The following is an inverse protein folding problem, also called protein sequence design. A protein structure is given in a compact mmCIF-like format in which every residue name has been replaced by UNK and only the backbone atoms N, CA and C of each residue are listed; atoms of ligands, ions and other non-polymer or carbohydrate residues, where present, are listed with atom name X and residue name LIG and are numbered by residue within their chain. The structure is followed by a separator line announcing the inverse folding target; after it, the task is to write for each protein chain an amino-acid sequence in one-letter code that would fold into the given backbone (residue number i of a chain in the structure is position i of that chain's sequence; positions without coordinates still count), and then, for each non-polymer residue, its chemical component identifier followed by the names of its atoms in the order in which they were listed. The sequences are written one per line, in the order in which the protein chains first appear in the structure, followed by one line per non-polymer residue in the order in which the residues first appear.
data_IF_287730702215
#
_entry.id   IF_287730702215
#
_cell.length_a   1.000
_cell.length_b   1.000
_cell.length_c   1.000
_cell.angle_alpha   90.00
_cell.angle_beta   90.00
_cell.angle_gamma   90.00
#
_symmetry.space_group_name_H-M   'P 1'
#
loop_
_entity.id
_entity.type
_entity.pdbx_description
1 polymer ?
#
# COMPACT_ATOMS: atom_id res chain seq x y z
N UNK A 1 -27.54 -15.49 18.39
CA UNK A 1 -26.77 -16.07 17.62
C UNK A 1 -27.21 -17.97 17.95
N UNK A 2 -27.85 -18.22 17.17
CA UNK A 2 -27.67 -19.88 16.85
C UNK A 2 -26.79 -20.09 16.11
N UNK A 3 -25.72 -21.84 16.92
CA UNK A 3 -25.31 -22.33 15.78
C UNK A 3 -25.48 -23.99 15.84
N UNK A 4 -25.04 -24.42 14.97
CA UNK A 4 -25.18 -25.77 14.45
C UNK A 4 -24.30 -26.20 14.06
N UNK A 5 -23.50 -27.89 14.44
CA UNK A 5 -22.44 -28.08 13.97
C UNK A 5 -22.78 -29.15 12.52
N UNK A 6 -22.24 -29.08 11.81
CA UNK A 6 -22.22 -30.05 10.44
C UNK A 6 -21.10 -30.66 10.60
N UNK A 7 -21.17 -31.86 10.26
CA UNK A 7 -20.13 -33.18 9.90
C UNK A 7 -20.35 -34.23 8.75
N UNK A 8 -21.54 -33.77 8.12
CA UNK A 8 -22.10 -34.88 7.58
C UNK A 8 -21.63 -34.57 5.69
N UNK A 9 -21.18 -33.04 5.43
CA UNK A 9 -20.56 -32.44 4.32
C UNK A 9 -19.38 -32.96 3.85
N UNK A 10 -19.57 -33.37 2.73
CA UNK A 10 -17.94 -33.75 1.90
C UNK A 10 -17.16 -32.39 1.40
N UNK A 11 -16.17 -33.20 0.76
CA UNK A 11 -15.79 -31.59 -0.39
C UNK A 11 -16.29 -31.90 -1.33
N UNK A 12 -16.71 -33.26 -1.84
CA UNK A 12 -17.28 -33.17 -3.17
C UNK A 12 -18.33 -32.22 -3.10
N UNK A 13 -19.31 -32.79 -2.17
CA UNK A 13 -20.79 -32.17 -1.85
C UNK A 13 -20.65 -30.29 -1.57
N UNK A 14 -19.81 -29.89 -0.75
CA UNK A 14 -19.51 -28.06 -0.71
C UNK A 14 -19.33 -27.93 -2.07
N UNK A 15 -18.28 -28.12 -2.74
CA UNK A 15 -17.99 -28.10 -4.27
C UNK A 15 -18.69 -28.25 -5.28
N UNK A 16 -19.96 -29.26 -5.52
CA UNK A 16 -20.93 -29.27 -6.28
C UNK A 16 -21.24 -28.17 -6.79
N UNK A 17 -21.23 -28.12 -7.79
CA UNK A 17 -21.43 -26.89 -8.57
C UNK A 17 -20.66 -25.60 -8.29
N UNK A 18 -19.61 -25.82 -8.21
CA UNK A 18 -18.30 -24.49 -7.88
C UNK A 18 -18.30 -23.73 -9.46
N UNK A 19 -18.50 -22.46 -8.98
CA UNK A 19 -18.09 -21.71 -10.20
C UNK A 19 -17.28 -20.39 -9.38
N UNK A 20 -15.93 -20.48 -10.48
CA UNK A 20 -14.78 -19.35 -10.15
C UNK A 20 -15.05 -18.58 -11.01
N UNK A 21 -15.13 -16.97 -11.26
CA UNK A 21 -14.58 -15.60 -11.97
C UNK A 21 -13.32 -15.28 -11.95
N UNK A 22 -13.29 -15.70 -13.17
CA UNK A 22 -11.55 -15.94 -14.03
C UNK A 22 -11.26 -13.95 -13.59
N UNK A 23 -12.54 -13.68 -14.34
CA UNK A 23 -12.04 -11.65 -14.46
C UNK A 23 -12.29 -11.17 -12.53
N UNK A 24 -12.80 -11.53 -11.83
CA UNK A 24 -12.41 -11.38 -10.33
C UNK A 24 -11.92 -11.59 -9.76
N UNK A 25 -11.19 -13.34 -10.13
CA UNK A 25 -10.57 -13.88 -9.13
C UNK A 25 -11.47 -14.52 -8.02
N UNK A 26 -12.86 -14.78 -8.13
CA UNK A 26 -14.19 -14.81 -7.19
C UNK A 26 -14.57 -16.20 -7.50
N UNK A 27 -14.73 -17.07 -5.88
CA UNK A 27 -15.62 -18.52 -5.47
C UNK A 27 -16.56 -17.48 -5.60
N UNK A 28 -17.64 -18.06 -6.47
CA UNK A 28 -19.22 -17.45 -6.73
C UNK A 28 -20.27 -18.40 -5.74
N UNK A 29 -20.44 -19.51 -6.09
CA UNK A 29 -21.33 -20.60 -5.63
C UNK A 29 -20.50 -22.54 -5.02
N UNK A 30 -21.17 -22.82 -4.52
CA UNK A 30 -20.96 -24.15 -3.81
C UNK A 30 -22.47 -24.66 -3.75
N UNK A 31 -22.47 -25.88 -2.78
CA UNK A 31 -22.99 -26.81 -2.66
C UNK A 31 -24.34 -26.62 -3.28
N UNK A 32 -24.42 -26.99 -4.81
CA UNK A 32 -25.28 -26.79 -5.86
C UNK A 32 -26.08 -25.61 -5.86
N UNK A 33 -25.71 -24.53 -5.75
CA UNK A 33 -26.10 -23.06 -5.88
C UNK A 33 -26.66 -22.60 -4.32
N UNK A 34 -26.74 -23.70 -3.16
CA UNK A 34 -27.19 -23.17 -1.94
C UNK A 34 -25.86 -22.40 -1.23
N UNK A 35 -24.90 -22.47 -1.75
CA UNK A 35 -23.74 -21.78 -0.78
C UNK A 35 -23.06 -20.69 -1.82
N UNK A 36 -23.09 -19.51 -0.95
CA UNK A 36 -21.83 -18.27 -1.93
C UNK A 36 -21.11 -18.27 -0.89
N UNK A 37 -20.00 -18.73 -1.96
CA UNK A 37 -18.41 -18.71 -1.53
C UNK A 37 -18.11 -17.68 -0.75
N UNK A 38 -17.71 -16.10 -1.53
CA UNK A 38 -17.46 -15.32 -1.35
C UNK A 38 -18.21 -13.99 -1.47
N UNK A 39 -19.34 -14.29 -0.50
CA UNK A 39 -19.89 -12.90 -0.34
C UNK A 39 -19.40 -11.70 -0.28
N UNK A 40 -20.06 -10.98 -0.68
CA UNK A 40 -19.57 -9.01 -0.54
C UNK A 40 -18.81 -8.57 0.18
N UNK A 41 -19.08 -9.03 1.58
CA UNK A 41 -18.23 -8.67 2.72
C UNK A 41 -16.85 -9.67 2.78
N UNK A 42 -17.01 -10.76 2.11
CA UNK A 42 -15.57 -11.14 2.08
C UNK A 42 -14.52 -10.65 1.15
N UNK A 43 -13.13 -11.09 1.73
CA UNK A 43 -11.86 -10.39 1.22
C UNK A 43 -11.70 -11.32 0.05
N UNK A 44 -10.69 -10.95 -1.38
CA UNK A 44 -10.35 -11.50 -2.26
C UNK A 44 -10.11 -12.70 -1.89
N UNK A 45 -9.61 -13.37 -2.73
CA UNK A 45 -9.27 -14.90 -3.14
C UNK A 45 -7.30 -14.65 -2.87
N UNK A 46 -6.96 -15.20 -1.57
CA UNK A 46 -5.25 -14.34 -1.25
C UNK A 46 -4.30 -15.64 -2.06
N UNK A 47 -4.89 -16.63 -1.33
CA UNK A 47 -4.24 -18.27 -1.70
C UNK A 47 -3.36 -18.85 -2.57
N UNK A 48 -3.72 -18.29 -4.30
CA UNK A 48 -3.28 -18.57 -5.36
C UNK A 48 -2.22 -17.40 -5.59
N UNK A 49 -1.92 -15.89 -5.11
CA UNK A 49 -0.73 -15.59 -4.76
C UNK A 49 0.17 -15.48 -3.78
N UNK A 50 -0.38 -16.20 -2.68
CA UNK A 50 0.70 -17.07 -1.91
C UNK A 50 1.15 -18.34 -2.02
N UNK A 51 0.63 -18.63 -2.52
CA UNK A 51 1.00 -20.40 -3.36
C UNK A 51 0.62 -21.00 -2.06
N UNK A 52 -0.46 -21.19 -1.52
CA UNK A 52 -0.88 -21.79 -0.14
C UNK A 52 -2.41 -23.05 -0.79
N UNK A 53 -2.83 -22.80 -1.69
CA UNK A 53 -4.03 -23.56 -2.40
C UNK A 53 -3.60 -25.17 -2.39
N UNK A 54 -2.17 -25.24 -2.68
CA UNK A 54 -1.18 -26.70 -2.33
C UNK A 54 -1.30 -27.20 -1.26
N UNK A 55 -0.94 -26.45 0.19
CA UNK A 55 -0.77 -26.52 0.83
C UNK A 55 -2.67 -27.34 1.52
N UNK A 56 -3.40 -26.90 1.14
CA UNK A 56 -4.79 -26.93 1.50
C UNK A 56 -4.92 -28.46 1.30
N UNK A 57 -4.77 -29.10 -0.48
CA UNK A 57 -4.60 -30.42 -0.87
C UNK A 57 -3.99 -31.11 -0.45
N UNK A 58 -2.76 -31.32 0.03
CA UNK A 58 -1.52 -31.58 0.91
C UNK A 58 -2.60 -31.76 2.33
N UNK A 59 -3.07 -31.33 3.25
CA UNK A 59 -3.50 -31.22 4.15
C UNK A 59 -4.77 -32.39 4.26
N UNK A 60 -5.59 -32.31 2.93
CA UNK A 60 -6.67 -32.99 2.87
C UNK A 60 -6.11 -34.90 2.44
N UNK A 61 -5.22 -34.66 1.57
CA UNK A 61 -4.45 -36.50 1.45
C UNK A 61 -3.78 -36.51 2.55
N UNK A 62 -3.08 -35.86 3.49
CA UNK A 62 -2.40 -36.48 4.79
C UNK A 62 -3.84 -37.13 5.66
N UNK A 63 -4.78 -36.40 5.68
CA UNK A 63 -5.71 -36.44 6.83
C UNK A 63 -5.42 -35.51 7.61
N UNK A 64 -5.12 -34.48 7.15
CA UNK A 64 -5.14 -33.40 8.78
C UNK A 64 -6.58 -32.41 8.71
N UNK A 65 -6.71 -32.05 9.83
CA UNK A 65 -8.54 -31.07 9.91
C UNK A 65 -8.02 -29.80 8.85
N UNK A 66 -8.55 -29.82 8.53
CA UNK A 66 -8.68 -27.99 7.70
C UNK A 66 -8.97 -27.20 8.38
N UNK A 67 -9.24 -26.99 8.74
CA UNK A 67 -10.11 -26.42 10.59
C UNK A 67 -11.18 -26.02 10.39
N UNK A 68 -12.01 -25.65 11.36
CA UNK A 68 -13.47 -24.95 11.57
C UNK A 68 -13.73 -24.23 10.21
N UNK A 69 -14.97 -24.34 9.76
CA UNK A 69 -15.68 -23.46 8.70
C UNK A 69 -16.63 -22.92 9.33
N UNK A 70 -16.87 -21.32 8.84
CA UNK A 70 -18.77 -21.11 9.46
C UNK A 70 -19.42 -20.49 8.26
N UNK A 71 -20.75 -20.78 8.39
CA UNK A 71 -21.51 -20.31 7.68
C UNK A 71 -22.52 -19.71 7.90
N UNK A 72 -23.09 -18.44 7.14
CA UNK A 72 -23.92 -17.47 7.77
C UNK A 72 -25.11 -18.10 6.88
N UNK A 73 -26.41 -18.47 7.68
CA UNK A 73 -27.58 -18.91 7.09
C UNK A 73 -28.26 -17.87 6.88
N UNK A 74 -28.58 -17.43 5.45
CA UNK A 74 -29.45 -16.36 4.81
C UNK A 74 -30.89 -16.49 4.59
N UNK A 75 -30.89 -17.66 4.65
CA UNK A 75 -32.70 -18.47 4.20
C UNK A 75 -32.52 -20.17 3.97
N UNK A 76 -34.15 -20.64 3.76
CA UNK A 76 -33.78 -22.16 3.73
C UNK A 76 -32.95 -22.31 2.62
N UNK A 77 -32.04 -23.45 3.06
CA UNK A 77 -31.15 -24.01 2.19
C UNK A 77 -30.53 -23.30 1.57
N UNK A 78 -30.13 -21.81 1.93
CA UNK A 78 -29.11 -20.91 1.49
C UNK A 78 -28.07 -20.05 2.51
N UNK A 79 -27.05 -20.13 2.10
CA UNK A 79 -25.61 -19.91 3.09
C UNK A 79 -24.52 -19.08 2.12
N UNK A 80 -24.39 -18.48 3.16
CA UNK A 80 -22.83 -17.60 2.66
C UNK A 80 -21.63 -17.73 3.71
N UNK A 81 -20.40 -17.91 2.97
CA UNK A 81 -19.17 -18.09 3.69
C UNK A 81 -18.71 -16.76 4.53
N UNK A 82 -19.10 -17.55 6.09
CA UNK A 82 -18.48 -16.43 7.45
C UNK A 82 -17.06 -16.52 7.22
N UNK A 83 -16.31 -17.87 7.71
CA UNK A 83 -14.77 -18.46 7.38
C UNK A 83 -14.82 -19.01 6.82
N UNK A 84 -13.50 -19.56 6.12
CA UNK A 84 -12.90 -20.51 5.20
C UNK A 84 -12.75 -20.48 3.74
N UNK A 85 -13.70 -19.02 3.38
CA UNK A 85 -13.16 -18.69 1.83
C UNK A 85 -12.34 -19.30 1.06
N UNK A 86 -11.01 -18.65 1.84
CA UNK A 86 -9.45 -19.52 1.08
C UNK A 86 -9.96 -20.39 0.68
N UNK A 87 -9.89 -21.64 2.11
CA UNK A 87 -9.76 -23.27 1.75
C UNK A 87 -11.26 -23.62 1.14
N UNK A 88 -12.09 -23.47 0.81
CA UNK A 88 -12.83 -23.75 0.14
C UNK A 88 -12.83 -23.86 -1.38
N UNK A 89 -12.55 -22.42 -1.72
CA UNK A 89 -11.84 -21.67 -3.03
C UNK A 89 -11.18 -22.76 -3.51
N UNK A 90 -9.58 -22.95 -2.83
CA UNK A 90 -8.69 -23.54 -3.11
C UNK A 90 -9.38 -25.43 -3.66
N UNK A 91 -9.92 -25.62 -2.74
CA UNK A 91 -11.04 -27.16 -2.82
C UNK A 91 -11.47 -27.21 -4.89
N UNK A 92 -12.59 -25.94 -4.39
CA UNK A 92 -13.31 -25.78 -5.49
C UNK A 92 -11.98 -25.73 -6.89
N UNK A 93 -11.14 -24.81 -6.58
CA UNK A 93 -10.33 -24.50 -7.63
C UNK A 93 -9.68 -26.08 -8.18
N UNK A 94 -9.08 -26.65 -6.75
CA UNK A 94 -8.57 -27.73 -7.60
C UNK A 94 -8.92 -29.02 -8.37
N UNK A 95 -10.16 -29.16 -7.59
CA UNK A 95 -11.39 -30.35 -8.14
C UNK A 95 -11.76 -30.04 -9.49
N UNK A 96 -11.86 -28.68 -10.76
CA UNK A 96 -12.26 -27.93 -11.18
C UNK A 96 -10.68 -27.87 -12.29
N UNK A 97 -9.63 -28.13 -12.04
CA UNK A 97 -8.11 -28.36 -12.60
C UNK A 97 -8.17 -27.06 -12.48
N UNK A 98 -8.08 -25.73 -12.41
CA UNK A 98 -7.30 -24.80 -12.36
C UNK A 98 -5.77 -24.83 -11.67
N UNK A 99 -5.66 -25.79 -11.14
CA UNK A 99 -4.30 -25.69 -10.85
C UNK A 99 -3.08 -27.13 -10.27
N UNK A 100 -2.53 -27.67 -10.45
CA UNK A 100 -1.91 -28.95 -10.50
C UNK A 100 -1.62 -28.51 -9.09
N UNK A 101 -1.34 -30.29 -8.22
CA UNK A 101 -0.17 -29.96 -7.05
C UNK A 101 1.00 -30.78 -7.86
N UNK A 102 2.02 -30.27 -7.27
CA UNK A 102 3.68 -30.72 -7.09
C UNK A 102 3.84 -31.68 -6.54
N UNK A 103 4.46 -32.92 -7.11
CA UNK A 103 4.85 -33.45 -6.04
C UNK A 103 6.37 -33.56 -5.85
N UNK A 104 7.50 -34.38 -4.64
CA UNK A 104 8.67 -34.12 -4.10
C UNK A 104 9.16 -33.96 -5.71
N UNK A 105 9.11 -34.35 -6.94
CA UNK A 105 10.00 -34.60 -8.10
C UNK A 105 9.55 -33.10 -9.20
N UNK A 106 8.86 -32.53 -8.38
CA UNK A 106 8.46 -31.07 -9.00
C UNK A 106 6.76 -31.52 -10.21
N UNK A 107 6.40 -32.91 -10.76
CA UNK A 107 5.69 -33.15 -11.47
C UNK A 107 4.46 -32.69 -10.98
N UNK A 108 3.57 -32.51 -12.13
CA UNK A 108 2.36 -31.50 -11.94
C UNK A 108 1.05 -32.62 -11.88
N UNK A 109 0.19 -32.70 -10.58
CA UNK A 109 -0.92 -33.47 -10.64
C UNK A 109 -2.11 -32.91 -10.70
N UNK A 110 -2.90 -32.91 -11.88
CA UNK A 110 -4.05 -32.54 -11.91
C UNK A 110 -5.03 -33.37 -11.20
N UNK A 111 -6.48 -32.90 -10.27
CA UNK A 111 -7.48 -33.91 -9.84
C UNK A 111 -7.54 -34.52 -10.49
N UNK A 112 -8.42 -34.36 -12.20
CA UNK A 112 -8.69 -35.69 -13.18
C UNK A 112 -7.81 -37.01 -13.55
N UNK A 113 -6.34 -36.18 -13.46
CA UNK A 113 -5.34 -37.16 -13.60
C UNK A 113 -5.09 -38.08 -12.43
N UNK A 114 -5.36 -37.72 -11.11
CA UNK A 114 -4.76 -38.52 -10.40
C UNK A 114 -5.40 -39.83 -9.81
N UNK A 115 -4.69 -40.49 -9.33
CA UNK A 115 -5.15 -42.04 -8.74
C UNK A 115 -6.47 -42.39 -8.12
N UNK A 116 -7.46 -42.91 -8.09
CA UNK A 116 -8.33 -43.52 -8.08
C UNK A 116 -8.27 -42.94 -6.16
N UNK A 117 -7.68 -43.80 -5.70
CA UNK A 117 -7.65 -43.71 -4.30
C UNK A 117 -7.21 -42.34 -3.64
N UNK A 118 -6.66 -41.52 -4.08
CA UNK A 118 -6.42 -40.36 -3.83
C UNK A 118 -7.92 -38.99 -4.11
N UNK A 119 -8.66 -39.75 -5.23
CA UNK A 119 -9.38 -38.52 -5.65
C UNK A 119 -10.84 -39.40 -4.32
N UNK A 120 -10.79 -40.48 -3.96
CA UNK A 120 -11.63 -40.72 -3.19
C UNK A 120 -11.39 -40.13 -1.43
N UNK A 121 -10.26 -40.19 -0.91
CA UNK A 121 -9.73 -39.35 -0.04
C UNK A 121 -10.16 -37.77 -0.55
N UNK A 122 -10.12 -37.21 -1.05
CA UNK A 122 -10.29 -35.90 -1.18
C UNK A 122 -11.70 -35.76 -1.39
N UNK A 123 -12.42 -36.50 -2.17
CA UNK A 123 -14.38 -36.52 -2.44
C UNK A 123 -14.50 -36.80 -1.07
N UNK A 124 -14.64 -37.22 -0.30
CA UNK A 124 -15.31 -37.90 0.51
C UNK A 124 -15.02 -37.64 1.79
N UNK A 125 -13.57 -36.59 2.03
CA UNK A 125 -13.20 -35.86 3.37
C UNK A 125 -14.37 -35.20 3.82
N UNK A 126 -15.02 -35.40 4.68
CA UNK A 126 -16.04 -34.46 5.26
C UNK A 126 -15.24 -33.31 6.40
N UNK A 127 -15.92 -32.05 5.95
CA UNK A 127 -15.76 -31.19 7.26
C UNK A 127 -16.20 -30.58 8.36
N UNK A 128 -15.72 -30.20 8.99
CA UNK A 128 -15.99 -29.36 10.38
C UNK A 128 -16.72 -28.13 10.06
N UNK A 129 -18.26 -28.24 9.74
CA UNK A 129 -18.86 -26.61 9.56
C UNK A 129 -19.72 -26.03 10.53
N UNK A 130 -19.69 -24.77 11.34
CA UNK A 130 -20.34 -24.49 11.80
C UNK A 130 -21.62 -23.51 11.08
N UNK A 131 -22.80 -23.81 11.08
CA UNK A 131 -23.92 -23.10 10.67
C UNK A 131 -24.54 -21.81 12.11
N UNK A 132 -24.35 -20.67 11.51
CA UNK A 132 -24.63 -19.87 12.26
C UNK A 132 -25.72 -18.50 11.68
N UNK A 133 -26.74 -18.56 12.86
CA UNK A 133 -27.88 -17.97 12.39
C UNK A 133 -28.13 -16.30 13.16
N UNK A 134 -28.19 -15.48 12.94
CA UNK A 134 -28.31 -14.34 13.99
C UNK A 134 -28.87 -13.07 13.08
N UNK A 135 -28.86 -11.78 13.96
CA UNK A 135 -29.14 -10.38 13.05
C UNK A 135 -27.61 -10.28 12.60
N UNK A 136 -27.84 -9.17 11.76
CA UNK A 136 -26.73 -8.58 10.95
C UNK A 136 -25.50 -8.26 11.66
N UNK A 137 -25.98 -7.43 12.83
CA UNK A 137 -25.02 -6.86 13.71
C UNK A 137 -24.20 -7.73 14.61
N UNK A 138 -25.00 -9.39 15.14
CA UNK A 138 -23.78 -10.55 15.85
C UNK A 138 -23.10 -10.81 14.82
N UNK A 139 -23.66 -11.16 13.97
CA UNK A 139 -23.06 -11.67 12.65
C UNK A 139 -21.54 -11.05 12.38
N UNK A 140 -21.83 -9.48 11.81
CA UNK A 140 -20.48 -8.71 11.92
C UNK A 140 -19.35 -9.01 13.05
N UNK A 141 -20.18 -9.01 14.06
CA UNK A 141 -19.20 -9.23 15.17
C UNK A 141 -18.77 -10.36 15.38
N UNK A 142 -19.19 -11.20 15.46
CA UNK A 142 -18.77 -13.16 14.67
C UNK A 142 -17.78 -12.58 13.99
N UNK A 143 -17.67 -12.31 12.23
CA UNK A 143 -16.60 -12.20 11.75
C UNK A 143 -15.28 -11.32 12.25
N UNK A 144 -15.92 -10.38 12.72
CA UNK A 144 -14.50 -9.60 13.34
C UNK A 144 -13.50 -10.52 14.33
N UNK A 145 -14.37 -11.33 15.19
CA UNK A 145 -13.71 -12.67 16.17
C UNK A 145 -13.08 -13.97 15.28
N UNK A 146 -13.87 -14.20 14.38
CA UNK A 146 -13.01 -15.55 13.90
C UNK A 146 -12.15 -15.27 13.30
N UNK A 147 -11.94 -13.94 12.23
CA UNK A 147 -11.28 -13.58 11.63
C UNK A 147 -9.69 -12.94 12.35
N UNK A 148 -9.69 -13.45 13.63
CA UNK A 148 -8.38 -13.11 14.14
C UNK A 148 -7.07 -14.36 14.21
N UNK A 149 -7.10 -15.31 13.86
CA UNK A 149 -6.77 -16.88 13.52
C UNK A 149 -6.61 -16.68 11.70
N UNK A 150 -4.77 -16.70 11.15
CA UNK A 150 -4.80 -16.76 9.76
C UNK A 150 -4.33 -15.79 9.54
N UNK A 151 -4.36 -15.30 7.90
CA UNK A 151 -3.97 -13.82 7.98
C UNK A 151 -4.97 -12.52 7.83
N UNK A 152 -4.62 -11.89 8.87
CA UNK A 152 -5.50 -10.72 9.29
C UNK A 152 -5.77 -10.17 8.66
N UNK A 153 -7.36 -9.47 8.85
CA UNK A 153 -7.80 -8.22 7.98
C UNK A 153 -6.89 -7.41 8.17
N UNK A 154 -6.77 -6.60 6.72
CA UNK A 154 -6.68 -5.28 7.20
C UNK A 154 -7.95 -4.38 7.17
N UNK A 155 -7.71 -2.58 8.09
CA UNK A 155 -8.59 -1.90 8.29
C UNK A 155 -9.92 -1.85 6.89
N UNK A 156 -9.34 -1.41 5.69
CA UNK A 156 -10.62 -1.85 4.51
C UNK A 156 -11.48 -2.60 4.32
N UNK A 157 -10.75 -4.47 4.64
CA UNK A 157 -11.25 -5.50 4.45
C UNK A 157 -12.47 -5.94 5.55
N UNK A 158 -11.60 -4.40 6.76
CA UNK A 158 -13.23 -4.97 7.84
C UNK A 158 -14.52 -3.96 7.89
N UNK A 159 -14.03 -2.82 6.87
CA UNK A 159 -14.47 -1.60 6.86
C UNK A 159 -15.54 -2.26 5.70
N UNK A 160 -15.20 -2.89 4.92
CA UNK A 160 -15.94 -3.75 3.50
C UNK A 160 -16.73 -4.40 4.01
N UNK A 161 -16.34 -5.13 4.97
CA UNK A 161 -17.63 -6.21 5.58
C UNK A 161 -18.82 -5.66 6.67
N UNK A 162 -18.35 -4.59 7.44
CA UNK A 162 -19.16 -3.96 8.47
C UNK A 162 -19.80 -2.68 7.65
N UNK A 163 -19.77 -2.38 6.25
CA UNK A 163 -20.41 -1.53 5.41
C UNK A 163 -20.91 -2.12 3.99
N UNK A 164 -21.26 -3.19 4.08
CA UNK A 164 -21.34 -4.33 3.07
C UNK A 164 -22.64 -3.73 2.34
N UNK A 165 -22.70 -3.39 1.17
CA UNK A 165 -23.91 -2.72 -0.09
C UNK A 165 -23.72 -2.60 -1.26
N UNK A 166 -24.53 -2.17 -1.77
CA UNK A 166 -24.66 -2.18 -3.46
C UNK A 166 -23.24 -0.93 -3.76
N UNK A 167 -22.90 -0.07 -3.12
CA UNK A 167 -21.70 0.89 -2.86
C UNK A 167 -20.66 -0.24 -2.89
N UNK A 168 -20.39 -0.69 -2.22
CA UNK A 168 -18.58 -1.22 -1.60
C UNK A 168 -18.70 -2.66 -2.73
N UNK A 169 -19.94 -3.28 -3.56
CA UNK A 169 -19.63 -3.60 -3.88
C UNK A 169 -19.18 -3.67 -5.13
N UNK A 170 -19.70 -2.62 -5.53
CA UNK A 170 -19.05 -1.42 -6.90
C UNK A 170 -17.86 -1.12 -6.65
N UNK A 171 -17.46 -0.40 -5.42
CA UNK A 171 -16.11 0.02 -5.12
C UNK A 171 -14.93 -1.21 -5.83
N UNK A 172 -15.85 -2.68 -4.82
CA UNK A 172 -14.71 -3.27 -5.43
C UNK A 172 -14.69 -4.27 -6.24
N UNK A 173 -15.83 -4.03 -7.52
CA UNK A 173 -15.32 -4.36 -9.06
C UNK A 173 -14.07 -3.39 -9.55
N UNK A 174 -14.49 -1.75 -8.95
CA UNK A 174 -13.55 -0.67 -9.78
C UNK A 174 -12.26 -1.39 -8.93
N UNK A 175 -11.82 -1.41 -8.08
CA UNK A 175 -10.81 -0.87 -7.64
C UNK A 175 -10.11 -1.94 -6.31
N UNK A 176 -10.97 -3.07 -6.63
CA UNK A 176 -10.05 -4.35 -5.89
C UNK A 176 -10.01 -5.75 -6.81
N UNK A 177 -10.15 -5.52 -8.14
CA UNK A 177 -9.84 -6.14 -9.13
C UNK A 177 -8.23 -5.92 -9.84
N UNK A 178 -7.86 -7.14 -10.01
CA UNK A 178 -6.78 -7.44 -10.20
C UNK A 178 -6.54 -7.41 -11.40
N UNK A 179 -7.55 -7.62 -12.48
CA UNK A 179 -7.37 -7.36 -13.83
C UNK A 179 -8.19 -6.20 -14.35
N UNK A 180 -7.96 -5.19 -14.08
CA UNK A 180 -9.14 -3.87 -14.05
C UNK A 180 -7.42 -3.16 -15.12
N UNK A 181 -7.76 -2.55 -16.01
CA UNK A 181 -6.73 -2.27 -17.38
C UNK A 181 -6.20 -0.78 -16.69
N UNK A 182 -6.70 -0.57 -16.04
CA UNK A 182 -5.91 0.55 -14.91
C UNK A 182 -4.62 0.13 -13.99
N UNK A 183 -4.91 -1.00 -13.84
CA UNK A 183 -3.96 -1.46 -12.29
C UNK A 183 -1.99 -0.79 -12.92
N UNK A 184 -1.76 -1.16 -14.43
CA UNK A 184 -0.19 -1.03 -14.07
C UNK A 184 -0.29 0.92 -14.02
N UNK A 185 -0.81 1.36 -14.75
CA UNK A 185 -1.20 2.88 -14.34
C UNK A 185 -1.35 3.42 -12.72
N UNK A 186 -2.07 2.87 -12.10
CA UNK A 186 -2.66 3.27 -11.07
C UNK A 186 -1.22 2.74 -10.13
N UNK A 187 -0.21 1.78 -10.39
CA UNK A 187 0.53 1.31 -9.52
C UNK A 187 1.45 2.01 -9.62
N UNK A 188 1.70 2.97 -10.80
CA UNK A 188 2.89 3.65 -10.42
C UNK A 188 2.97 4.83 -9.32
N UNK A 189 1.80 5.30 -8.78
CA UNK A 189 1.47 6.36 -8.44
C UNK A 189 0.94 5.72 -6.45
N UNK A 190 0.28 4.99 -6.43
CA UNK A 190 -0.22 4.07 -5.33
C UNK A 190 0.45 2.89 -4.67
N UNK A 191 0.91 2.74 -3.94
CA UNK A 191 1.52 2.16 -2.68
C UNK A 191 0.53 1.23 -2.59
N UNK A 192 0.47 0.06 -2.88
CA UNK A 192 -0.82 -1.38 -2.37
C UNK A 192 -0.86 -2.41 -3.04
N UNK A 193 -1.55 -2.96 -2.66
CA UNK A 193 -1.78 -4.41 -3.02
C UNK A 193 -3.36 -4.31 -3.77
N UNK A 194 -4.16 -4.66 -4.28
CA UNK A 194 -5.30 -4.60 -5.11
C UNK A 194 -6.08 -5.68 -4.35
N UNK A 195 -5.23 -6.73 -4.14
CA UNK A 195 -6.09 -7.94 -3.92
C UNK A 195 -6.78 -7.58 -2.31
N UNK A 196 -5.55 -6.93 -1.64
CA UNK A 196 -5.81 -6.22 -0.21
C UNK A 196 -6.88 -5.22 0.19
N UNK A 197 -7.22 -4.80 -1.18
CA UNK A 197 -8.53 -3.57 -1.07
C UNK A 197 -7.72 -2.36 -1.13
N UNK A 198 -6.09 -2.22 -0.78
CA UNK A 198 -5.44 -1.13 -0.99
C UNK A 198 -5.78 -0.27 -1.68
N UNK A 199 -6.04 -0.18 -3.01
CA UNK A 199 -6.65 1.28 -3.76
C UNK A 199 -7.36 1.27 -3.44
N UNK A 200 -8.78 0.65 -2.95
CA UNK A 200 -9.81 1.19 -2.31
C UNK A 200 -10.05 2.03 -1.27
N UNK A 201 -9.11 1.72 -0.20
CA UNK A 201 -8.60 2.38 0.68
C UNK A 201 -8.12 3.72 -0.25
N UNK A 202 -7.25 4.01 -0.67
CA UNK A 202 -6.27 5.44 -1.23
C UNK A 202 -7.45 6.04 -2.15
N UNK A 203 -8.52 5.23 -2.66
CA UNK A 203 -9.52 6.34 -3.42
C UNK A 203 -10.40 6.89 -2.42
N UNK A 204 -10.76 6.02 -1.42
CA UNK A 204 -11.45 6.29 -0.20
C UNK A 204 -10.83 7.49 0.79
N UNK A 205 -9.54 7.58 1.04
CA UNK A 205 -8.91 8.92 1.54
C UNK A 205 -8.52 9.71 1.24
N UNK A 206 -8.42 9.45 -0.43
CA UNK A 206 -9.00 11.12 -1.18
C UNK A 206 -10.12 11.68 -1.16
N UNK A 207 -11.37 10.71 -1.41
CA UNK A 207 -12.75 11.51 -1.49
C UNK A 207 -13.02 12.06 -0.14
N UNK A 208 -12.33 11.56 0.76
CA UNK A 208 -12.96 11.98 2.33
C UNK A 208 -11.52 13.04 2.62
N UNK A 209 -10.76 13.38 1.51
CA UNK A 209 -9.45 14.72 1.98
C UNK A 209 -8.89 14.08 3.55
N UNK A 210 -8.94 12.36 4.21
CA UNK A 210 -8.47 12.36 5.01
C UNK A 210 -8.01 11.10 5.12
N UNK A 211 -7.25 11.00 6.22
CA UNK A 211 -6.34 9.05 6.52
C UNK A 211 -7.07 8.31 7.40
N UNK A 212 -7.63 9.92 8.37
CA UNK A 212 -8.49 9.26 9.40
C UNK A 212 -9.29 7.72 9.32
N UNK A 213 -9.38 6.85 9.78
CA UNK A 213 -10.02 5.51 9.61
C UNK A 213 -11.80 5.94 10.21
N UNK A 214 -12.14 6.86 11.22
CA UNK A 214 -13.61 7.35 11.17
C UNK A 214 -14.35 8.24 10.06
N UNK A 215 -13.23 8.55 9.66
CA UNK A 215 -13.90 9.46 8.06
C UNK A 215 -14.00 8.90 6.50
N UNK A 216 -13.47 7.66 6.83
CA UNK A 216 -13.66 6.64 5.57
C UNK A 216 -14.97 5.50 6.15
N UNK A 217 -14.77 5.67 7.36
CA UNK A 217 -15.87 4.77 7.65
C UNK A 217 -17.28 5.13 7.76
N UNK A 218 -17.18 6.68 8.08
CA UNK A 218 -18.40 7.68 8.01
C UNK A 218 -18.71 7.99 6.45
N UNK A 219 -17.89 7.65 5.72
CA UNK A 219 -18.25 7.81 4.32
C UNK A 219 -18.71 6.76 3.31
N UNK A 220 -18.52 5.48 3.94
CA UNK A 220 -18.97 4.39 3.82
C UNK A 220 -20.19 3.63 4.28
N UNK A 221 -20.60 4.26 5.53
CA UNK A 221 -21.85 3.84 6.17
C UNK A 221 -23.11 4.62 5.65
N UNK A 222 -22.32 6.27 4.97
CA UNK A 222 -23.77 7.12 4.33
C UNK A 222 -23.55 6.42 2.73
N UNK A 223 -22.39 6.37 2.08
CA UNK A 223 -23.11 5.72 0.58
C UNK A 223 -23.12 4.17 0.68
N UNK A 224 -23.66 3.51 1.79
CA UNK A 224 -23.92 1.79 1.83
C UNK A 224 -24.90 1.47 0.89
N UNK A 225 -25.37 2.19 0.45
CA UNK A 225 -27.19 1.76 -0.10
C UNK A 225 -27.03 2.29 -1.64
N UNK A 226 -25.80 2.94 -1.76
CA UNK A 226 -25.71 3.46 -3.19
C UNK A 226 -25.32 2.85 -4.30
N UNK A 227 -26.60 2.74 -5.71
CA UNK A 227 -25.84 1.90 -6.74
C UNK A 227 -24.78 2.16 -7.54
N UNK A 228 -24.00 3.06 -7.24
CA UNK A 228 -22.63 3.72 -8.22
C UNK A 228 -21.56 4.13 -6.96
N UNK A 229 -21.09 4.01 -7.54
CA UNK A 229 -19.69 5.22 -6.87
C UNK A 229 -18.99 6.32 -7.90
N UNK A 230 -19.82 7.09 -8.67
CA UNK A 230 -19.13 7.98 -9.68
C UNK A 230 -18.90 9.14 -8.88
N UNK A 231 -18.65 9.29 -7.45
CA UNK A 231 -18.13 10.45 -7.23
C UNK A 231 -16.98 9.76 -6.50
N UNK A 232 -16.86 8.63 -5.94
CA UNK A 232 -15.40 8.15 -5.41
C UNK A 232 -14.71 8.06 -6.25
N UNK A 233 -15.39 7.42 -7.89
CA UNK A 233 -14.82 7.19 -9.19
C UNK A 233 -13.55 8.65 -9.58
N UNK A 234 -14.82 9.41 -9.97
CA UNK A 234 -14.18 10.45 -10.52
C UNK A 234 -13.20 11.64 -9.92
N UNK A 235 -13.53 11.48 -8.08
CA UNK A 235 -12.28 12.11 -7.91
C UNK A 235 -10.77 10.96 -7.78
N UNK A 236 -11.20 10.38 -7.84
CA UNK A 236 -10.24 9.47 -8.05
C UNK A 236 -9.11 9.37 -9.25
N UNK A 237 -10.22 9.64 -10.42
CA UNK A 237 -9.32 9.47 -11.94
C UNK A 237 -9.29 10.95 -11.74
N UNK A 238 -9.58 12.07 -11.51
CA UNK A 238 -9.24 13.71 -11.34
C UNK A 238 -7.83 13.52 -10.49
N UNK A 239 -7.88 13.02 -9.50
CA UNK A 239 -6.07 12.81 -9.10
C UNK A 239 -5.14 12.68 -10.08
N UNK A 240 -5.44 11.16 -10.62
CA UNK A 240 -4.58 10.34 -11.22
C UNK A 240 -4.26 11.44 -12.85
N UNK A 241 -4.99 11.69 -13.11
CA UNK A 241 -5.07 12.51 -14.69
C UNK A 241 -4.28 13.61 -14.62
N UNK A 242 -4.83 14.67 -13.40
CA UNK A 242 -3.90 15.67 -12.92
C UNK A 242 -2.38 15.42 -12.74
N UNK A 243 -1.87 14.18 -12.25
CA UNK A 243 -0.88 13.72 -11.88
C UNK A 243 0.12 13.40 -13.12
N UNK A 244 -0.46 12.46 -13.87
CA UNK A 244 -0.37 12.26 -15.47
C UNK A 244 0.00 13.29 -16.46
N UNK A 245 -1.33 14.54 -16.23
CA UNK A 245 -0.92 16.15 -16.65
C UNK A 245 -0.22 16.71 -16.72
N UNK A 246 0.25 16.63 -15.32
CA UNK A 246 1.35 17.60 -14.83
C UNK A 246 2.86 17.09 -15.01
N UNK A 247 2.93 15.72 -14.67
CA UNK A 247 4.26 15.31 -14.62
C UNK A 247 4.44 14.09 -16.07
N UNK A 248 5.19 14.68 -17.37
CA UNK A 248 5.17 13.19 -17.99
C UNK A 248 6.02 12.03 -18.00
N UNK A 249 7.16 12.16 -17.09
CA UNK A 249 7.41 11.62 -16.57
C UNK A 249 6.90 10.51 -15.80
N UNK A 250 7.35 9.29 -15.46
CA UNK A 250 6.83 8.22 -14.21
C UNK A 250 7.98 7.71 -13.57
N UNK A 251 8.02 8.28 -12.64
CA UNK A 251 9.17 7.70 -11.41
C UNK A 251 8.94 6.82 -10.32
N UNK A 252 9.72 6.22 -9.83
CA UNK A 252 9.61 4.87 -8.93
C UNK A 252 9.21 5.71 -7.53
N UNK A 253 9.27 6.35 -7.26
CA UNK A 253 9.47 7.48 -6.04
C UNK A 253 8.53 8.19 -5.76
N UNK A 254 7.43 8.19 -7.05
CA UNK A 254 6.24 8.87 -7.23
C UNK A 254 5.03 7.66 -6.38
N UNK A 255 5.46 6.60 -6.54
CA UNK A 255 4.26 5.32 -6.00
C UNK A 255 4.56 5.57 -4.45
N UNK A 256 3.50 5.95 -3.76
CA UNK A 256 2.73 6.15 -2.01
C UNK A 256 2.93 7.65 -1.89
N UNK A 257 3.25 8.70 -2.89
CA UNK A 257 3.28 10.39 -2.00
C UNK A 257 2.02 10.28 -2.23
N UNK A 258 1.64 11.48 -0.64
CA UNK A 258 0.86 11.62 -0.72
C UNK A 258 -0.57 12.17 -1.47
N UNK A 259 -0.81 12.08 -2.73
CA UNK A 259 -1.26 12.65 -3.99
C UNK A 259 -2.44 13.29 -3.67
N UNK A 260 -3.41 12.92 -2.93
CA UNK A 260 -5.07 13.23 -2.33
C UNK A 260 -4.19 14.64 -2.13
N UNK A 261 -3.39 15.05 -1.11
CA UNK A 261 -3.13 16.11 -0.32
C UNK A 261 -2.56 17.17 -1.28
N UNK A 262 -1.51 16.57 -2.17
CA UNK A 262 -1.09 17.48 -3.37
C UNK A 262 -2.07 17.83 -3.93
N UNK A 263 -2.93 17.59 -4.78
CA UNK A 263 -4.23 17.41 -5.43
C UNK A 263 -4.51 18.75 -4.90
N UNK A 264 -5.22 18.28 -3.55
CA UNK A 264 -5.99 19.87 -2.59
C UNK A 264 -4.78 20.87 -3.23
N UNK A 265 -3.53 20.68 -2.53
CA UNK A 265 -3.27 22.11 -2.53
C UNK A 265 -2.71 22.68 -3.72
N UNK A 266 -2.34 21.91 -5.13
CA UNK A 266 -1.82 22.38 -6.40
C UNK A 266 -2.58 22.37 -7.14
N UNK A 267 -3.80 21.80 -7.44
CA UNK A 267 -4.44 21.37 -8.84
C UNK A 267 -4.76 22.30 -9.67
N UNK A 268 -5.37 23.96 -8.81
CA UNK A 268 -6.03 24.89 -9.78
C UNK A 268 -3.93 25.75 -10.11
N UNK A 269 -3.45 25.50 -9.62
CA UNK A 269 -2.13 25.86 -10.34
C UNK A 269 -1.83 24.85 -11.78
N UNK A 270 -1.50 26.43 -12.85
CA UNK A 270 -1.09 26.03 -13.80
C UNK A 270 0.16 25.05 -14.27
N UNK A 271 0.40 24.04 -14.66
CA UNK A 271 2.17 23.51 -15.07
C UNK A 271 2.03 23.52 -16.47
N UNK A 272 3.61 24.03 -16.79
CA UNK A 272 4.27 23.57 -18.51
C UNK A 272 4.71 22.18 -17.94
N UNK A 273 4.27 21.41 -18.77
CA UNK A 273 4.50 19.88 -18.84
C UNK A 273 6.13 19.41 -18.70
N UNK A 274 6.50 20.20 -19.74
CA UNK A 274 8.02 20.41 -20.50
C UNK A 274 8.92 20.89 -19.09
N UNK A 275 8.68 22.22 -19.29
CA UNK A 275 9.80 22.55 -17.94
C UNK A 275 9.45 21.74 -16.69
N UNK A 276 8.35 21.10 -16.21
CA UNK A 276 8.07 20.32 -14.94
C UNK A 276 9.30 19.16 -15.77
N UNK A 277 9.26 18.31 -16.41
CA UNK A 277 10.15 17.30 -16.79
C UNK A 277 11.37 17.69 -16.69
N UNK A 278 12.17 19.10 -18.02
CA UNK A 278 13.57 19.38 -17.64
C UNK A 278 13.41 19.89 -16.09
N UNK A 279 13.09 20.31 -15.05
CA UNK A 279 13.41 20.49 -13.64
C UNK A 279 13.31 19.34 -12.64
N UNK A 280 12.70 17.84 -13.25
CA UNK A 280 12.59 16.91 -12.98
C UNK A 280 14.01 16.21 -13.11
N UNK A 281 14.50 15.94 -14.51
CA UNK A 281 15.79 15.47 -15.18
C UNK A 281 16.92 16.15 -14.33
N UNK A 282 17.00 18.17 -14.09
CA UNK A 282 18.18 18.23 -13.59
C UNK A 282 18.08 17.69 -11.60
N UNK A 283 17.35 17.66 -10.86
CA UNK A 283 16.95 17.56 -9.80
C UNK A 283 17.72 16.11 -9.53
N UNK A 284 17.37 14.97 -10.52
CA UNK A 284 17.53 13.93 -10.49
C UNK A 284 18.88 13.81 -10.67
N UNK A 285 19.48 14.56 -11.57
CA UNK A 285 21.13 14.76 -11.96
C UNK A 285 21.69 15.07 -10.48
N UNK A 286 21.20 16.09 -10.00
CA UNK A 286 21.99 16.73 -8.81
C UNK A 286 21.85 15.90 -7.78
N UNK A 287 23.04 15.48 -7.49
CA UNK A 287 23.70 14.20 -6.21
C UNK A 287 23.77 14.75 -4.95
N UNK A 288 23.58 16.05 -5.05
CA UNK A 288 22.81 16.72 -3.72
C UNK A 288 21.82 16.58 -2.92
N UNK A 289 20.82 15.93 -3.77
CA UNK A 289 19.28 15.81 -3.61
C UNK A 289 19.22 14.55 -3.11
N UNK A 290 18.72 14.07 -1.83
CA UNK A 290 18.29 13.34 -0.92
C UNK A 290 17.41 12.37 -0.99
N UNK A 291 16.40 13.17 -0.97
CA UNK A 291 15.17 12.64 -0.91
C UNK A 291 14.49 13.24 -2.35
N UNK A 292 14.26 12.57 -3.27
CA UNK A 292 13.62 11.67 -4.67
C UNK A 292 12.31 12.03 -4.19
N UNK A 293 11.38 11.08 -3.32
CA UNK A 293 10.47 11.71 -3.22
C UNK A 293 9.67 13.04 -3.10
N UNK A 294 10.38 14.14 -2.45
CA UNK A 294 10.17 15.39 -2.63
C UNK A 294 10.13 16.09 -3.30
N UNK A 295 11.09 15.92 -4.68
CA UNK A 295 11.01 16.69 -5.99
C UNK A 295 9.85 16.98 -6.50
N UNK A 296 8.71 15.97 -6.44
CA UNK A 296 7.50 16.20 -7.03
C UNK A 296 6.88 17.23 -6.10
N UNK A 297 6.84 17.50 -4.88
CA UNK A 297 6.09 18.59 -4.27
C UNK A 297 6.70 19.80 -4.22
N UNK A 298 8.26 19.57 -4.28
CA UNK A 298 8.59 20.81 -4.68
C UNK A 298 9.11 21.38 -6.23
N UNK A 299 8.55 20.77 -6.77
CA UNK A 299 8.36 21.23 -8.35
C UNK A 299 6.87 21.95 -8.44
N UNK A 300 5.84 21.10 -7.75
CA UNK A 300 4.29 21.73 -7.37
C UNK A 300 4.41 23.19 -6.85
N UNK A 301 5.26 22.89 -5.84
CA UNK A 301 5.23 24.28 -4.83
C UNK A 301 5.78 25.54 -5.62
N UNK A 302 6.72 25.58 -6.98
CA UNK A 302 7.35 26.63 -7.94
C UNK A 302 8.37 26.43 -6.88
N UNK A 303 9.25 25.36 -6.79
CA UNK A 303 10.91 25.73 -6.46
C UNK A 303 10.83 26.34 -5.41
N UNK A 304 9.86 26.26 -3.97
CA UNK A 304 10.13 27.30 -3.00
C UNK A 304 10.76 26.65 -1.57
N UNK A 305 10.22 25.31 -1.66
CA UNK A 305 10.54 24.98 -0.11
C UNK A 305 11.56 23.54 -0.43
N UNK A 306 13.12 24.09 -0.17
CA UNK A 306 14.21 23.23 -0.92
C UNK A 306 14.70 22.13 0.64
N UNK A 307 13.68 22.38 1.77
CA UNK A 307 13.99 21.45 2.75
C UNK A 307 13.36 19.82 1.89
N UNK A 308 12.21 20.07 1.34
CA UNK A 308 12.10 19.16 1.10
C UNK A 308 12.32 17.70 0.27
N UNK A 309 13.38 18.01 -0.48
CA UNK A 309 14.73 17.85 -0.80
C UNK A 309 16.24 16.99 -0.34
N UNK A 310 15.81 17.21 1.13
CA UNK A 310 16.79 16.81 2.19
C UNK A 310 18.47 17.06 1.62
N UNK A 311 19.16 18.37 0.75
CA UNK A 311 19.99 18.61 0.41
C UNK A 311 20.96 17.95 0.78
N UNK A 312 22.00 17.61 0.41
CA UNK A 312 23.37 16.94 1.46
C UNK A 312 24.18 18.30 1.04
N UNK A 313 24.74 18.49 2.26
CA UNK A 313 25.09 19.71 2.85
C UNK A 313 26.54 19.89 1.51
N UNK A 314 27.99 19.09 1.89
CA UNK A 314 29.02 18.21 1.84
C UNK A 314 29.53 16.98 1.56
N UNK A 315 30.83 16.35 1.21
CA UNK A 315 31.54 15.07 1.42
C UNK A 315 32.33 15.52 2.69
N UNK A 316 32.54 14.21 3.58
CA UNK A 316 33.38 14.75 4.79
C UNK A 316 34.85 15.16 4.01
N UNK A 317 34.91 14.80 3.27
CA UNK A 317 36.46 15.31 2.44
C UNK A 317 36.74 16.80 2.61
N UNK A 318 35.52 17.04 1.51
CA UNK A 318 35.41 18.64 1.64
C UNK A 318 35.14 19.12 2.67
N UNK A 319 34.81 18.70 3.96
CA UNK A 319 34.58 19.50 5.05
C UNK A 319 35.93 19.86 6.07
N UNK A 320 36.31 18.77 5.26
CA UNK A 320 37.81 18.29 6.86
C UNK A 320 38.64 19.49 5.78
N UNK A 321 38.80 19.61 4.11
CA UNK A 321 39.39 20.47 3.22
C UNK A 321 39.31 21.78 3.59
N UNK A 322 38.13 22.44 3.90
CA UNK A 322 37.49 23.69 4.18
C UNK A 322 37.80 23.91 5.15
N UNK A 323 37.90 23.07 6.57
CA UNK A 323 38.18 23.59 7.42
C UNK A 323 39.80 24.20 7.99
N UNK A 324 40.20 23.25 7.48
CA UNK A 324 41.64 23.36 7.49
C UNK A 324 42.04 24.03 7.02
N UNK A 325 41.84 24.54 6.23
CA UNK A 325 42.25 26.07 5.17
C UNK A 325 41.24 26.85 5.92
N UNK A 326 40.14 27.57 6.22
CA UNK A 326 40.08 28.52 7.20
C UNK A 326 40.78 28.33 8.33
N UNK A 327 40.95 27.27 9.28
CA UNK A 327 41.82 27.31 10.65
C UNK A 327 42.96 27.97 10.19
N UNK A 328 44.02 27.78 9.28
CA UNK A 328 45.29 28.23 9.04
C UNK A 328 45.17 29.38 8.69
N UNK A 329 44.38 29.90 8.06
CA UNK A 329 43.60 31.42 7.47
C UNK A 329 43.83 31.90 8.78
N UNK A 330 42.75 31.69 9.64
CA UNK A 330 42.37 32.83 10.73
C UNK A 330 43.18 32.48 12.12
N UNK A 331 44.13 31.65 12.30
CA UNK A 331 45.87 31.81 12.64
C UNK A 331 46.34 32.85 12.35
N UNK A 332 46.77 32.97 11.29
CA UNK A 332 47.79 33.59 10.66
C UNK A 332 46.80 35.22 10.39
N UNK A 333 45.94 35.05 10.77
CA UNK A 333 45.32 37.03 10.77
C UNK A 333 44.55 37.04 12.19
N UNK A 334 44.49 35.99 13.11
CA UNK A 334 44.79 36.40 14.27
C UNK A 334 42.98 36.41 14.58
N UNK A 335 42.31 35.96 13.32
CA UNK A 335 40.46 36.05 13.43
C UNK A 335 39.81 34.22 14.02
N UNK A 336 38.87 34.29 14.39
CA UNK A 336 38.10 33.23 14.48
C UNK A 336 38.10 32.79 12.74
N UNK A 337 37.67 30.92 12.52
CA UNK A 337 37.85 30.23 12.08
C UNK A 337 36.15 30.21 11.38
N UNK A 338 35.90 30.78 12.25
CA UNK A 338 33.96 30.59 11.32
C UNK A 338 34.25 32.19 11.01
N UNK A 339 33.86 32.89 10.25
CA UNK A 339 33.50 33.89 9.36
C UNK A 339 32.65 34.90 9.11
N UNK A 340 31.45 33.94 10.68
CA UNK A 340 30.24 35.04 11.02
C UNK A 340 31.13 35.68 12.20
N UNK A 341 31.79 35.08 12.93
CA UNK A 341 32.36 35.42 14.37
C UNK A 341 33.44 36.35 13.91
N UNK A 342 34.46 36.24 12.81
CA UNK A 342 35.45 36.62 12.61
C UNK A 342 34.90 38.43 12.41
N UNK A 343 33.54 38.57 11.73
CA UNK A 343 32.88 40.20 11.78
C UNK A 343 32.21 40.35 12.64
N UNK A 344 32.01 39.67 13.79
CA UNK A 344 31.30 40.40 14.98
C UNK A 344 32.31 41.13 16.26
N UNK A 345 32.28 41.72 17.25
CA UNK A 345 32.95 42.52 17.93
C UNK A 345 32.19 41.51 19.51
N UNK A 346 33.76 41.08 19.62
CA UNK A 346 33.05 40.14 21.22
C UNK A 346 33.93 38.93 21.37
N UNK A 347 33.88 38.26 22.41
CA UNK A 347 34.44 37.21 23.01
C UNK A 347 34.70 35.73 21.73
N UNK A 348 34.07 35.59 20.38
CA UNK A 348 34.46 34.95 20.11
C UNK A 348 35.18 34.97 18.35
N UNK A 349 35.18 36.75 18.68
CA UNK A 349 35.97 37.48 17.20
C UNK A 349 37.53 36.62 17.01
N UNK A 350 38.10 36.12 17.93
CA UNK A 350 39.25 35.40 17.86
C UNK A 350 38.98 33.88 17.84
N UNK A 351 37.76 33.46 18.59
CA UNK A 351 37.69 31.96 18.63
C UNK A 351 37.92 30.99 17.41
N UNK A 352 39.19 30.01 17.59
CA UNK A 352 39.26 28.93 17.09
C UNK A 352 38.84 27.59 17.49
N UNK A 353 37.12 27.65 16.33
CA UNK A 353 36.64 26.27 16.63
C UNK A 353 37.09 25.15 16.61
N UNK A 354 37.04 23.80 17.20
CA UNK A 354 36.97 22.40 16.92
C UNK A 354 36.24 22.14 15.57
N UNK A 355 36.59 21.34 14.75
CA UNK A 355 35.60 20.48 13.63
C UNK A 355 35.07 20.24 14.40
N UNK A 356 34.47 19.36 15.46
CA UNK A 356 33.26 19.20 16.06
C UNK A 356 32.17 20.07 16.19
N UNK A 357 32.86 21.46 16.77
CA UNK A 357 31.59 22.22 17.01
C UNK A 357 31.38 23.24 15.79
N UNK A 358 31.63 22.77 14.43
CA UNK A 358 31.72 23.82 13.35
C UNK A 358 30.64 22.49 12.38
N UNK A 359 29.94 23.41 11.18
CA UNK A 359 29.08 22.45 10.48
C UNK A 359 29.55 23.31 9.04
N UNK A 360 29.35 22.26 7.96
CA UNK A 360 29.61 22.88 7.01
C UNK A 360 28.24 23.84 6.48
N UNK A 361 28.53 24.48 5.47
CA UNK A 361 27.36 25.52 5.22
C UNK A 361 27.59 25.90 3.39
N UNK A 362 26.57 26.34 3.40
CA UNK A 362 26.72 27.28 1.46
C UNK A 362 27.37 28.41 1.53
N UNK A 363 28.04 29.06 1.04
CA UNK A 363 28.71 30.81 0.82
C UNK A 363 27.15 30.71 0.05
N UNK A 364 26.65 30.64 -0.91
CA UNK A 364 25.35 31.07 -1.53
C UNK A 364 24.40 29.69 -1.48
N UNK A 365 23.15 30.11 -0.80
CA UNK A 365 22.33 28.23 -0.69
C UNK A 365 22.20 28.12 -2.06
N UNK A 366 21.92 26.96 -1.79
CA UNK A 366 21.71 26.03 -2.83
C UNK A 366 20.40 26.03 -3.93
N UNK A 367 19.61 27.02 -2.67
CA UNK A 367 18.25 27.33 -3.15
C UNK A 367 18.10 28.72 -4.01
N UNK A 368 19.68 29.46 -4.14
CA UNK A 368 19.69 30.47 -5.12
C UNK A 368 20.81 30.00 -5.82
N UNK A 369 21.22 28.84 -6.37
CA UNK A 369 21.48 28.30 -7.18
C UNK A 369 23.38 28.31 -6.89
N UNK A 370 23.61 27.71 -5.81
CA UNK A 370 24.87 27.63 -5.16
C UNK A 370 24.90 26.41 -5.02
N UNK A 371 26.37 25.92 -6.01
CA UNK A 371 26.48 24.51 -6.21
C UNK A 371 27.02 24.04 -4.69
N UNK A 372 27.09 22.50 -4.97
CA UNK A 372 27.42 21.75 -3.89
C UNK A 372 29.22 20.78 -4.07
N UNK A 373 29.97 21.95 -4.11
CA UNK A 373 30.87 21.98 -4.02
C UNK A 373 32.19 22.55 -3.26
N UNK A 374 33.16 22.29 -3.11
CA UNK A 374 34.34 23.01 -2.43
C UNK A 374 34.60 24.40 -2.60
N UNK A 375 34.50 24.75 -3.25
CA UNK A 375 33.88 26.25 -3.82
C UNK A 375 33.12 27.25 -3.03
N UNK A 376 31.75 26.73 -3.21
CA UNK A 376 31.14 27.21 -2.03
C UNK A 376 31.06 26.67 -0.75
N UNK A 377 31.83 25.72 -0.25
CA UNK A 377 31.55 25.37 1.00
C UNK A 377 32.35 26.64 1.87
N UNK A 378 31.83 26.70 3.32
CA UNK A 378 32.24 27.41 4.41
C UNK A 378 32.03 26.59 5.44
N UNK A 379 32.73 26.61 6.62
CA UNK A 379 32.61 26.49 7.59
C UNK A 379 32.25 27.20 8.85
N UNK A 380 30.72 27.10 9.29
CA UNK A 380 30.12 27.93 9.98
C UNK A 380 30.17 27.53 12.01
N UNK A 381 30.88 28.13 12.89
CA UNK A 381 30.23 27.53 14.06
C UNK A 381 28.64 27.34 14.25
N UNK A 382 28.46 26.28 15.46
CA UNK A 382 27.13 25.19 15.14
C UNK A 382 26.26 26.60 15.62
N UNK A 383 26.49 27.62 16.37
CA UNK A 383 25.54 28.36 16.58
C UNK A 383 25.38 29.37 15.34
N UNK A 384 26.07 29.73 14.52
CA UNK A 384 25.66 30.73 13.29
C UNK A 384 25.69 30.04 12.31
N UNK A 385 25.56 28.37 11.99
CA UNK A 385 24.79 27.48 11.54
C UNK A 385 23.42 27.74 11.69
N UNK A 386 23.36 27.43 12.39
CA UNK A 386 22.12 27.29 13.36
C UNK A 386 21.05 28.55 13.46
N UNK A 387 21.84 29.56 13.66
CA UNK A 387 21.26 31.17 13.25
C UNK A 387 20.83 31.24 12.11
N UNK A 388 21.56 30.51 10.89
CA UNK A 388 21.15 31.03 9.34
C UNK A 388 19.81 30.27 8.70
N UNK A 389 19.03 29.66 9.67
CA UNK A 389 17.69 28.93 9.28
C UNK A 389 17.47 28.31 8.17
N UNK A 390 18.47 27.95 7.07
CA UNK A 390 18.35 27.15 5.84
C UNK A 390 18.46 25.63 6.41
N UNK A 391 17.68 24.84 7.48
CA UNK A 391 17.33 23.36 7.41
C UNK A 391 16.60 22.74 6.29
#
# INVERSE_FOLDING_TARGET
MITTLRTDITIEEICKGFVYNELEGKGLFGLSGKLTIQPEYQRNYLYAKQKKEEAVIQSVLKGYPLGLIYFNKIGIDKYEVLDGQQRITSLGRFLTGKFPLLDTSGMPHYFGAMPDDQKKIINETKLTIYVCEGTETEIKEWFKTINIAGIPLNKQEVANAVYSGPFVTKAKEEFSNSQNANIQKWSAYIKGDVLRQEYLRVALEWVCKSEADEDVEAYMSQHRHDTDIQELKTYFTSVIDWISGVFSDVESEMRGIEWGRLFETYHNQPYDPVKVSDKLHELYADGAVKKRAGIFEYILGGCKEPRLLEIRIFEESTKKAVYTQQTDEAKKCGKSNCPLCALEIGNNSKRIWKFNEMDADHVTAWSKGGATDISNCQMLCKTHNRAKGNK
#
